data_IF_803053980869
#
_entry.id   IF_803053980869
#
_cell.length_a   1.000
_cell.length_b   1.000
_cell.length_c   1.000
_cell.angle_alpha   90.00
_cell.angle_beta   90.00
_cell.angle_gamma   90.00
#
_symmetry.space_group_name_H-M   'P 1'
#
loop_
_entity.id
_entity.type
_entity.pdbx_description
1 polymer ?
#
# COMPACT_ATOMS: atom_id res chain seq x y z
N UNK A 1 -21.63 16.71 -27.33
CA UNK A 1 -21.93 15.66 -26.62
C UNK A 1 -21.43 14.41 -25.92
N UNK A 2 -19.63 13.96 -25.78
CA UNK A 2 -18.71 14.11 -24.52
C UNK A 2 -19.25 14.45 -23.48
N UNK A 3 -19.16 15.68 -23.29
CA UNK A 3 -19.47 16.09 -21.74
C UNK A 3 -20.72 15.84 -21.12
N UNK A 4 -21.82 14.74 -21.90
CA UNK A 4 -23.18 14.55 -21.33
C UNK A 4 -22.48 13.21 -20.54
N UNK A 5 -21.55 12.50 -21.50
CA UNK A 5 -21.44 11.41 -21.25
C UNK A 5 -20.42 11.10 -20.31
N UNK A 6 -19.52 11.94 -19.78
CA UNK A 6 -18.51 12.11 -18.83
C UNK A 6 -19.35 12.21 -17.56
N UNK A 7 -20.31 13.58 -17.37
CA UNK A 7 -20.96 13.46 -16.11
C UNK A 7 -22.00 12.52 -16.18
N UNK A 8 -22.31 11.39 -16.63
CA UNK A 8 -22.97 10.17 -16.82
C UNK A 8 -22.36 9.23 -15.90
N UNK A 9 -21.34 9.06 -16.40
CA UNK A 9 -19.65 8.70 -16.00
C UNK A 9 -19.57 8.91 -14.35
N UNK A 10 -19.47 10.07 -13.99
CA UNK A 10 -19.08 10.71 -13.18
C UNK A 10 -20.01 10.34 -12.13
N UNK A 11 -21.19 10.38 -12.46
CA UNK A 11 -22.70 10.08 -11.45
C UNK A 11 -22.74 8.61 -11.07
N UNK A 12 -22.33 7.95 -11.95
CA UNK A 12 -22.45 6.50 -11.89
C UNK A 12 -21.27 5.71 -11.29
N UNK A 13 -19.97 6.37 -11.36
CA UNK A 13 -18.97 6.25 -10.04
C UNK A 13 -19.03 7.02 -8.96
N UNK A 14 -19.74 7.86 -8.70
CA UNK A 14 -20.55 8.80 -7.45
C UNK A 14 -20.09 7.93 -5.97
N UNK A 15 -21.31 6.69 -6.12
CA UNK A 15 -21.67 6.23 -4.77
C UNK A 15 -20.38 5.22 -5.03
N UNK A 16 -20.08 4.79 -5.64
CA UNK A 16 -18.60 3.71 -5.74
C UNK A 16 -17.42 4.46 -4.53
N UNK A 17 -17.27 5.93 -5.46
CA UNK A 17 -16.14 6.72 -4.98
C UNK A 17 -16.79 6.98 -2.90
N UNK A 18 -18.28 7.23 -2.84
CA UNK A 18 -18.80 7.27 -1.72
C UNK A 18 -18.19 6.70 -0.34
N UNK A 19 -19.20 5.62 -1.50
CA UNK A 19 -18.66 4.09 -0.56
C UNK A 19 -17.36 4.15 0.17
N UNK A 20 -16.33 3.64 -0.84
CA UNK A 20 -15.00 3.27 -0.84
C UNK A 20 -14.22 4.51 -0.33
N UNK A 21 -14.39 5.89 0.01
CA UNK A 21 -13.90 6.91 0.27
C UNK A 21 -14.13 7.26 1.92
N UNK A 22 -15.41 7.04 2.13
CA UNK A 22 -15.90 6.62 3.89
C UNK A 22 -15.55 5.67 4.64
N UNK A 23 -14.91 4.68 3.61
CA UNK A 23 -14.71 3.36 4.42
C UNK A 23 -12.95 3.50 4.66
N UNK A 24 -12.41 4.05 3.57
CA UNK A 24 -10.93 4.37 4.40
C UNK A 24 -10.64 5.72 4.83
N UNK A 25 -11.45 6.92 4.41
CA UNK A 25 -11.11 7.98 5.29
C UNK A 25 -11.18 7.99 6.46
N UNK A 26 -12.57 6.99 6.65
CA UNK A 26 -13.54 7.63 8.22
C UNK A 26 -11.88 6.49 8.99
N UNK A 27 -11.89 6.08 8.97
CA UNK A 27 -10.58 5.14 10.11
C UNK A 27 -9.33 5.91 10.22
N UNK A 28 -9.09 6.55 8.96
CA UNK A 28 -7.58 7.45 9.08
C UNK A 28 -7.86 8.45 9.50
N UNK A 29 -8.76 9.24 9.17
CA UNK A 29 -9.18 10.46 10.20
C UNK A 29 -9.76 10.10 12.01
N UNK A 30 -9.94 8.92 12.22
CA UNK A 30 -10.09 8.81 13.16
C UNK A 30 -8.74 8.03 14.09
N UNK A 31 -7.56 7.93 13.19
CA UNK A 31 -6.37 7.03 13.54
C UNK A 31 -5.93 8.45 14.03
N UNK A 32 -5.91 9.57 13.19
CA UNK A 32 -5.54 10.69 13.27
C UNK A 32 -5.88 11.62 14.32
N UNK A 33 -6.84 11.48 14.86
CA UNK A 33 -7.51 12.42 16.24
C UNK A 33 -6.51 11.11 17.18
N UNK A 34 -7.10 10.07 17.04
CA UNK A 34 -6.32 9.26 18.12
C UNK A 34 -5.08 9.17 18.96
N UNK A 35 -4.09 9.54 17.55
CA UNK A 35 -2.53 9.41 18.02
C UNK A 35 -2.21 11.00 18.57
N UNK A 36 -3.03 11.88 18.61
CA UNK A 36 -2.78 12.94 19.80
C UNK A 36 -3.46 13.11 20.52
N UNK A 37 -3.99 11.73 20.83
CA UNK A 37 -4.57 11.78 22.34
C UNK A 37 -3.30 10.73 23.30
N UNK A 38 -3.05 11.22 24.59
CA UNK A 38 -2.49 10.50 25.51
C UNK A 38 -3.35 8.87 25.68
N UNK A 39 -3.01 7.82 25.31
CA UNK A 39 -3.96 6.59 25.48
C UNK A 39 -3.43 5.92 26.69
N UNK A 40 -4.12 5.08 27.86
CA UNK A 40 -3.80 4.44 28.76
C UNK A 40 -3.44 3.32 28.03
N UNK A 41 -3.14 2.02 29.14
CA UNK A 41 -2.55 0.93 28.52
C UNK A 41 -3.54 0.74 27.88
N UNK A 42 -4.79 0.52 28.26
CA UNK A 42 -6.05 -0.21 27.63
C UNK A 42 -6.62 0.46 26.47
N UNK A 43 -5.53 1.39 25.81
CA UNK A 43 -6.13 2.16 24.62
C UNK A 43 -7.03 3.24 24.10
N UNK A 44 -7.26 3.77 26.36
CA UNK A 44 -8.71 4.44 25.53
C UNK A 44 -7.69 6.07 25.80
N UNK A 45 -8.82 6.75 25.19
CA UNK A 45 -7.74 8.40 24.86
C UNK A 45 -8.41 9.31 26.64
N UNK A 46 -6.95 9.59 27.42
CA UNK A 46 -7.87 10.07 28.96
C UNK A 46 -7.17 11.30 28.44
N UNK A 47 -6.25 12.47 27.82
CA UNK A 47 -6.42 13.52 27.61
C UNK A 47 -5.73 14.10 26.28
N UNK A 48 -6.02 14.76 25.97
CA UNK A 48 -5.09 15.44 24.43
C UNK A 48 -3.91 16.20 24.88
N UNK A 49 -3.02 16.04 24.21
CA UNK A 49 -2.23 16.16 24.05
C UNK A 49 -1.42 16.81 23.13
N UNK A 50 -1.65 16.84 22.08
CA UNK A 50 -1.75 17.35 20.62
C UNK A 50 -0.43 16.48 19.51
N UNK A 51 0.85 17.47 19.49
CA UNK A 51 2.01 16.66 18.62
C UNK A 51 2.93 15.32 19.93
N UNK A 52 2.89 16.35 21.33
CA UNK A 52 3.82 15.47 22.49
C UNK A 52 4.23 14.06 22.06
N UNK A 53 3.22 13.24 21.66
CA UNK A 53 3.86 12.11 21.76
C UNK A 53 4.74 11.84 20.64
N UNK A 54 4.95 12.59 19.56
CA UNK A 54 5.24 12.50 18.94
C UNK A 54 6.78 12.85 18.46
N UNK A 55 6.91 13.67 19.50
CA UNK A 55 8.28 14.35 19.94
C UNK A 55 8.85 13.58 20.89
N UNK A 56 7.91 12.96 22.15
CA UNK A 56 8.79 11.84 22.94
C UNK A 56 8.83 10.53 22.14
N UNK A 57 8.26 9.94 21.35
CA UNK A 57 8.40 9.26 20.05
C UNK A 57 10.34 9.39 19.17
N UNK A 58 9.87 10.81 18.74
CA UNK A 58 11.52 10.59 17.68
C UNK A 58 12.61 10.79 18.79
N UNK A 59 12.44 11.25 20.08
CA UNK A 59 13.67 10.77 21.33
C UNK A 59 13.91 9.29 21.68
N UNK A 60 13.24 8.61 21.43
CA UNK A 60 13.69 7.61 21.72
C UNK A 60 14.21 6.77 21.34
N UNK A 61 15.17 5.88 21.79
CA UNK A 61 16.91 5.78 21.42
C UNK A 61 16.18 3.95 20.25
N UNK A 62 15.09 3.31 20.94
CA UNK A 62 14.57 2.34 20.39
C UNK A 62 13.84 2.85 18.69
N UNK A 63 13.04 4.02 18.97
CA UNK A 63 12.48 4.22 17.66
C UNK A 63 13.52 4.75 16.74
N UNK A 64 14.21 5.41 17.09
CA UNK A 64 15.18 5.73 15.95
C UNK A 64 16.15 4.12 15.62
N UNK A 65 16.45 3.68 16.30
CA UNK A 65 16.98 2.25 16.24
C UNK A 65 15.82 1.26 15.03
N UNK A 66 14.82 1.17 15.17
CA UNK A 66 14.01 0.10 14.83
C UNK A 66 13.48 1.52 12.92
N UNK A 67 13.40 2.90 12.84
CA UNK A 67 13.40 3.24 11.40
C UNK A 67 14.60 3.21 10.78
N UNK A 68 16.06 2.96 11.60
CA UNK A 68 16.99 2.56 11.00
C UNK A 68 17.15 1.47 10.36
N UNK A 69 16.91 0.22 11.18
CA UNK A 69 16.90 -0.84 10.70
C UNK A 69 16.00 -0.82 9.50
N UNK A 70 14.88 -0.67 9.37
CA UNK A 70 13.46 -0.97 8.39
C UNK A 70 14.12 0.18 7.55
N UNK A 71 14.68 1.36 7.41
CA UNK A 71 14.98 2.16 6.23
C UNK A 71 15.97 1.14 5.62
N UNK A 72 16.92 0.68 6.21
CA UNK A 72 17.98 0.02 5.13
C UNK A 72 17.25 -1.37 5.01
N UNK A 73 16.36 -2.66 5.47
CA UNK A 73 15.90 -3.21 4.92
C UNK A 73 14.65 -2.82 3.34
N UNK A 74 13.95 -1.74 3.49
CA UNK A 74 13.20 -1.45 3.05
C UNK A 74 14.26 -1.32 1.57
N UNK A 75 15.29 -0.20 1.68
CA UNK A 75 16.12 0.05 0.97
C UNK A 75 16.72 -1.25 0.13
N UNK A 76 17.60 -1.90 0.84
CA UNK A 76 18.16 -3.11 0.41
C UNK A 76 17.40 -4.13 -0.45
N UNK A 77 15.90 -4.47 0.12
CA UNK A 77 15.07 -5.14 -0.16
C UNK A 77 14.52 -4.79 -1.53
N UNK A 78 14.13 -3.40 -1.92
CA UNK A 78 13.89 -2.70 -3.33
C UNK A 78 14.66 -2.99 -3.78
N UNK A 79 16.13 -2.43 -3.91
CA UNK A 79 17.23 -2.67 -4.72
C UNK A 79 17.43 -3.90 -5.35
N UNK A 80 17.08 -5.15 -4.15
CA UNK A 80 17.61 -6.19 -4.87
C UNK A 80 16.46 -6.96 -5.47
N UNK A 81 15.21 -6.65 -5.19
CA UNK A 81 13.56 -7.12 -5.99
C UNK A 81 13.99 -6.50 -7.42
N UNK A 82 14.14 -5.36 -7.44
CA UNK A 82 14.70 -4.31 -9.21
C UNK A 82 15.14 -5.37 -9.61
N UNK A 83 16.84 -5.64 -9.44
CA UNK A 83 17.71 -6.10 -9.84
C UNK A 83 17.41 -7.71 -10.59
N UNK A 84 16.44 -8.57 -9.46
CA UNK A 84 16.37 -9.59 -9.52
C UNK A 84 15.05 -9.91 -10.70
N UNK A 85 14.30 -8.98 -10.55
CA UNK A 85 12.85 -8.57 -11.68
C UNK A 85 13.77 -8.11 -13.11
N UNK A 86 14.76 -7.52 -13.05
CA UNK A 86 15.81 -7.17 -14.28
C UNK A 86 16.68 -8.13 -14.78
N UNK A 87 17.15 -9.28 -13.84
CA UNK A 87 17.21 -10.43 -14.61
C UNK A 87 16.89 -11.14 -15.07
N UNK A 88 15.93 -11.63 -14.76
CA UNK A 88 14.23 -12.37 -15.07
C UNK A 88 14.16 -12.04 -16.36
N UNK A 89 13.87 -10.59 -16.22
CA UNK A 89 13.15 -9.50 -17.30
C UNK A 89 13.99 -9.87 -18.80
N UNK A 90 15.73 -9.96 -18.36
CA UNK A 90 16.44 -10.05 -19.63
C UNK A 90 16.09 -11.43 -19.99
N UNK A 91 16.57 -12.25 -19.51
CA UNK A 91 16.15 -13.83 -19.62
C UNK A 91 14.74 -14.44 -20.32
N UNK A 92 13.63 -13.90 -19.67
CA UNK A 92 12.49 -13.99 -20.33
C UNK A 92 12.51 -13.02 -21.64
N UNK A 93 12.86 -11.95 -21.84
CA UNK A 93 13.01 -11.82 -23.29
C UNK A 93 14.15 -11.77 -24.19
N UNK A 94 14.88 -12.95 -24.11
CA UNK A 94 15.26 -13.88 -24.67
C UNK A 94 14.28 -15.03 -24.95
N UNK A 95 14.39 -15.44 -26.17
CA UNK A 95 13.67 -16.48 -26.58
C UNK A 95 13.41 -17.32 -26.30
N UNK A 96 12.64 -18.06 -24.88
CA UNK A 96 12.87 -19.08 -24.15
C UNK A 96 11.75 -19.89 -24.98
N UNK A 97 12.54 -20.57 -25.30
CA UNK A 97 11.29 -21.84 -26.06
C UNK A 97 10.39 -22.00 -24.93
N UNK A 98 10.98 -22.58 -23.79
CA UNK A 98 10.12 -22.74 -22.75
C UNK A 98 8.44 -21.83 -22.64
N UNK A 99 8.59 -20.51 -22.86
CA UNK A 99 7.51 -19.93 -22.54
C UNK A 99 6.29 -20.41 -23.45
N UNK A 100 6.32 -20.83 -24.71
CA UNK A 100 5.15 -21.71 -24.92
C UNK A 100 4.66 -22.80 -24.39
N UNK A 101 5.80 -23.80 -23.76
CA UNK A 101 4.82 -24.87 -22.49
C UNK A 101 4.49 -24.28 -21.47
N UNK A 102 4.53 -23.06 -20.88
CA UNK A 102 4.11 -22.36 -20.00
C UNK A 102 2.73 -22.13 -20.06
N UNK A 103 2.54 -21.38 -21.44
CA UNK A 103 1.50 -20.82 -22.18
C UNK A 103 0.37 -22.28 -22.24
N UNK A 104 0.78 -23.30 -22.74
CA UNK A 104 0.09 -24.21 -22.72
C UNK A 104 -0.43 -24.99 -21.99
N UNK A 105 0.34 -25.22 -20.62
CA UNK A 105 0.09 -25.50 -19.22
C UNK A 105 -1.03 -24.72 -18.39
N UNK A 106 -0.88 -22.93 -18.79
CA UNK A 106 -1.91 -22.20 -18.47
C UNK A 106 -3.34 -22.48 -19.14
N UNK A 107 -3.33 -22.31 -20.48
CA UNK A 107 -4.37 -22.65 -20.98
C UNK A 107 -5.09 -24.08 -20.51
N UNK A 108 -4.11 -25.02 -20.55
CA UNK A 108 -4.63 -26.25 -19.99
C UNK A 108 -5.85 -26.27 -18.74
N UNK A 109 -5.39 -25.01 -18.08
CA UNK A 109 -5.57 -25.59 -16.22
C UNK A 109 -6.74 -24.47 -16.37
N UNK A 110 -6.81 -23.17 -17.44
CA UNK A 110 -8.10 -21.97 -17.09
C UNK A 110 -9.15 -22.22 -17.99
N UNK A 111 -8.68 -23.23 -19.51
CA UNK A 111 -9.87 -23.76 -20.27
C UNK A 111 -10.39 -22.57 -20.98
N UNK A 112 -9.99 -21.11 -20.54
CA UNK A 112 -9.88 -20.30 -21.97
C UNK A 112 -9.67 -20.90 -23.32
N UNK A 113 -10.79 -21.01 -24.29
CA UNK A 113 -10.21 -21.41 -25.64
C UNK A 113 -10.74 -20.21 -26.42
#
# INVERSE_FOLDING_TARGET
>A
MQKKQNLLALVLLLPSIVVLGMFVFYPMIKTFWLITQLTDLMGNPIKFVGFKNFINLFHSDSFMTSITVTMIFVIATSIFTVLCAYFLAILASKKCEVWGFSEQFFQQQWGFR
#
